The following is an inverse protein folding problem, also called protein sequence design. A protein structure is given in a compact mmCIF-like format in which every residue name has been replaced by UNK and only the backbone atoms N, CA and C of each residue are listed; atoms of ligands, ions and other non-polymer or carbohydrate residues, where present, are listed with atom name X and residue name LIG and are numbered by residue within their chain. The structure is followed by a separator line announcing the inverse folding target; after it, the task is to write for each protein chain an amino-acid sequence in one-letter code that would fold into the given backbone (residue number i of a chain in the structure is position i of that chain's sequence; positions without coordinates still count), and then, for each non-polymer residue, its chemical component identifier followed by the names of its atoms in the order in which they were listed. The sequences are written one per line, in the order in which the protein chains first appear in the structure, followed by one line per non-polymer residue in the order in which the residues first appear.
data_IF_547165159654
#
_entry.id   IF_547165159654
#
_cell.length_a   1.000
_cell.length_b   1.000
_cell.length_c   1.000
_cell.angle_alpha   90.00
_cell.angle_beta   90.00
_cell.angle_gamma   90.00
#
_symmetry.space_group_name_H-M   'P 1'
#
loop_
_entity.id
_entity.type
_entity.pdbx_description
1 polymer ?
#
# COMPACT_ATOMS: atom_id res chain seq x y z
N UNK A 1 -18.69 -11.57 -13.76
CA UNK A 1 -18.98 -12.46 -13.07
C UNK A 1 -18.00 -12.69 -11.89
N UNK A 2 -18.29 -13.45 -10.97
CA UNK A 2 -17.64 -13.64 -9.80
C UNK A 2 -16.98 -14.77 -10.21
N UNK A 3 -15.48 -14.67 -10.07
CA UNK A 3 -14.14 -15.37 -10.17
C UNK A 3 -13.94 -15.78 -9.02
N UNK A 4 -13.86 -17.23 -8.89
CA UNK A 4 -13.42 -18.21 -7.24
C UNK A 4 -11.95 -18.87 -7.81
N UNK A 5 -10.96 -18.82 -6.80
CA UNK A 5 -9.56 -19.27 -7.00
C UNK A 5 -8.82 -19.94 -5.36
N UNK A 6 -8.92 -21.55 -5.73
CA UNK A 6 -7.85 -21.84 -4.65
C UNK A 6 -6.60 -21.45 -4.52
N UNK A 7 -5.81 -20.64 -3.61
CA UNK A 7 -4.74 -20.27 -3.58
C UNK A 7 -3.75 -20.48 -2.07
N UNK A 8 -2.39 -21.33 -2.78
CA UNK A 8 -1.91 -22.00 -1.44
C UNK A 8 -0.86 -20.35 -1.20
N UNK A 9 -1.23 -19.63 0.17
CA UNK A 9 -0.46 -18.96 1.17
C UNK A 9 0.79 -19.28 0.86
N UNK A 10 1.66 -18.37 1.04
CA UNK A 10 3.62 -18.02 0.40
C UNK A 10 4.00 -17.53 2.02
N UNK A 11 5.24 -17.83 2.47
CA UNK A 11 6.13 -17.02 3.50
C UNK A 11 5.38 -17.72 4.42
N UNK A 12 4.63 -18.71 5.02
CA UNK A 12 3.75 -19.48 6.38
C UNK A 12 4.73 -19.67 6.80
N UNK A 13 6.31 -20.00 6.78
CA UNK A 13 7.13 -20.65 7.68
C UNK A 13 8.01 -19.51 8.21
N UNK A 14 7.67 -18.44 7.91
CA UNK A 14 8.53 -17.35 8.34
C UNK A 14 7.59 -16.02 9.93
N UNK A 15 8.67 -15.65 10.70
CA UNK A 15 8.08 -14.67 11.45
C UNK A 15 7.37 -13.60 10.94
N UNK A 16 6.73 -13.08 11.73
CA UNK A 16 6.40 -11.54 11.80
C UNK A 16 7.52 -11.00 11.97
N UNK A 17 6.92 -9.34 12.28
CA UNK A 17 8.17 -8.48 12.15
C UNK A 17 8.22 -8.20 13.98
N UNK A 18 7.09 -8.35 14.57
CA UNK A 18 6.77 -8.27 15.60
C UNK A 18 7.29 -9.57 16.75
N UNK A 19 7.78 -10.58 15.35
CA UNK A 19 8.53 -12.04 16.66
C UNK A 19 7.72 -12.73 17.06
N UNK A 20 6.21 -12.71 16.33
CA UNK A 20 4.85 -13.88 16.26
C UNK A 20 5.17 -14.98 15.09
N UNK A 21 4.94 -16.30 15.63
CA UNK A 21 4.79 -16.92 14.59
C UNK A 21 3.81 -17.57 13.99
N UNK A 22 4.19 -16.86 12.40
CA UNK A 22 2.87 -17.20 11.64
C UNK A 22 2.19 -18.43 11.71
N UNK A 23 2.68 -19.98 12.05
CA UNK A 23 2.41 -21.07 11.89
C UNK A 23 1.90 -21.72 13.26
N UNK A 24 2.04 -20.77 14.14
CA UNK A 24 1.31 -21.11 15.33
C UNK A 24 -0.28 -19.92 15.44
N UNK A 25 -0.26 -19.24 14.76
CA UNK A 25 -1.45 -18.24 14.05
C UNK A 25 -2.31 -19.35 13.03
N UNK A 26 -1.87 -19.77 12.28
CA UNK A 26 -2.16 -20.98 11.35
C UNK A 26 -2.76 -22.08 11.75
N UNK A 27 -1.79 -22.57 13.02
CA UNK A 27 -2.86 -23.69 13.89
C UNK A 27 -3.68 -23.67 14.78
N UNK A 28 -4.00 -22.28 14.68
CA UNK A 28 -5.45 -22.12 15.66
C UNK A 28 -6.22 -21.59 14.77
N UNK A 29 -6.52 -21.40 13.53
CA UNK A 29 -7.46 -20.97 12.44
C UNK A 29 -8.12 -22.34 12.17
N UNK A 30 -9.40 -21.93 11.85
CA UNK A 30 -10.46 -23.07 10.86
C UNK A 30 -10.78 -22.86 9.68
N UNK A 31 -11.26 -24.01 9.27
CA UNK A 31 -11.70 -24.11 8.21
C UNK A 31 -12.84 -23.33 7.93
N UNK A 32 -12.97 -22.25 6.42
CA UNK A 32 -14.40 -21.17 6.22
C UNK A 32 -14.19 -20.20 7.07
N UNK A 33 -12.87 -19.83 8.09
CA UNK A 33 -12.74 -19.10 8.63
C UNK A 33 -12.20 -17.87 7.51
N UNK A 34 -13.12 -16.38 7.73
CA UNK A 34 -12.46 -15.21 6.59
C UNK A 34 -10.96 -14.49 7.42
N UNK A 35 -10.20 -13.87 6.00
CA UNK A 35 -9.04 -13.48 6.28
C UNK A 35 -8.87 -12.08 5.62
N UNK A 36 -8.05 -11.35 5.93
CA UNK A 36 -7.92 -9.60 5.48
C UNK A 36 -6.85 -10.09 4.55
N UNK A 37 -7.29 -9.15 3.11
CA UNK A 37 -6.49 -9.59 2.12
C UNK A 37 -5.28 -7.68 2.24
N UNK A 38 -4.59 -7.90 2.43
CA UNK A 38 -3.86 -6.12 2.74
C UNK A 38 -2.92 -6.00 1.43
N UNK A 39 -2.80 -4.83 0.70
CA UNK A 39 -1.54 -4.33 -0.40
C UNK A 39 -0.65 -4.00 0.11
N UNK A 40 0.54 -4.34 -0.07
CA UNK A 40 1.55 -3.51 0.66
C UNK A 40 2.84 -2.78 -0.44
N UNK A 41 2.32 -1.77 -0.90
CA UNK A 41 2.86 -1.13 -2.02
C UNK A 41 4.19 -0.85 -1.51
N UNK A 42 4.39 -0.57 -0.18
CA UNK A 42 5.62 -0.10 0.51
C UNK A 42 7.02 -1.88 0.59
N UNK A 43 6.44 -2.91 0.20
CA UNK A 43 6.57 -3.48 0.77
C UNK A 43 8.37 -3.62 -0.31
N UNK A 44 9.67 -4.00 0.44
CA UNK A 44 10.95 -3.63 0.12
C UNK A 44 11.11 -4.92 -1.13
N UNK A 45 10.69 -5.98 -0.97
CA UNK A 45 10.97 -7.02 -2.27
C UNK A 45 10.16 -6.94 -3.69
N UNK A 46 8.88 -6.81 -2.87
CA UNK A 46 7.88 -7.01 -4.10
C UNK A 46 6.47 -5.69 -3.85
N UNK A 47 6.35 -4.83 -4.40
CA UNK A 47 5.92 -3.57 -4.51
C UNK A 47 4.28 -4.28 -5.51
N UNK A 48 3.49 -5.48 -5.29
CA UNK A 48 2.56 -6.10 -6.25
C UNK A 48 2.39 -6.98 -4.46
N UNK A 49 3.05 -7.10 -3.65
CA UNK A 49 2.58 -7.73 -2.75
C UNK A 49 1.06 -7.96 -1.86
N UNK A 50 0.45 -9.10 -1.56
CA UNK A 50 -0.37 -9.04 -0.87
C UNK A 50 -0.50 -9.92 0.02
N UNK A 51 -0.53 -8.98 1.57
CA UNK A 51 -0.58 -9.77 2.85
C UNK A 51 -1.87 -10.56 2.94
N UNK A 52 -1.28 -12.12 4.16
CA UNK A 52 -2.83 -12.21 4.28
C UNK A 52 -3.02 -11.91 5.71
N UNK A 53 -4.14 -11.78 6.29
CA UNK A 53 -4.12 -11.37 7.86
C UNK A 53 -5.27 -11.74 8.12
N UNK A 54 -5.13 -12.71 9.63
CA UNK A 54 -6.53 -12.62 10.29
C UNK A 54 -7.37 -11.82 10.29
N UNK A 55 -8.40 -11.82 10.83
CA UNK A 55 -9.43 -10.73 11.55
C UNK A 55 -8.87 -9.85 12.48
N UNK A 56 -7.58 -10.43 13.41
CA UNK A 56 -7.59 -9.87 14.49
C UNK A 56 -5.90 -8.61 13.95
N UNK A 57 -5.85 -8.73 12.10
CA UNK A 57 -4.68 -8.26 11.41
C UNK A 57 -3.34 -9.09 12.10
N UNK A 58 -3.31 -10.01 12.48
CA UNK A 58 -2.14 -10.99 12.45
C UNK A 58 -1.74 -11.89 10.89
N UNK A 59 -0.47 -11.34 10.76
CA UNK A 59 0.02 -11.85 9.40
C UNK A 59 0.01 -13.27 9.61
N UNK A 60 -0.51 -14.35 8.41
CA UNK A 60 0.03 -15.49 8.58
C UNK A 60 0.61 -16.10 6.65
N UNK A 61 0.88 -14.94 5.99
CA UNK A 61 2.01 -14.70 5.12
C UNK A 61 1.23 -14.24 3.62
N UNK A 62 1.61 -14.54 2.39
CA UNK A 62 1.21 -12.96 0.98
C UNK A 62 0.51 -14.24 -0.01
N UNK A 63 -0.52 -13.76 -0.48
CA UNK A 63 -0.58 -14.29 -1.65
C UNK A 63 0.49 -14.80 -3.02
N UNK A 64 0.45 -15.76 -3.35
CA UNK A 64 1.33 -15.87 -5.14
C UNK A 64 1.04 -14.98 -5.75
N UNK A 65 1.93 -15.03 -6.83
CA UNK A 65 2.12 -13.71 -7.96
C UNK A 65 0.71 -14.17 -8.81
N UNK A 66 0.51 -15.38 -9.21
CA UNK A 66 -0.32 -15.52 -10.33
C UNK A 66 -2.01 -15.08 -9.08
N UNK A 67 -1.98 -15.30 -8.05
CA UNK A 67 -3.00 -15.48 -7.52
C UNK A 67 -3.48 -13.38 -6.71
N UNK A 68 -1.95 -12.69 -6.57
CA UNK A 68 -2.24 -11.63 -6.37
C UNK A 68 -3.13 -10.23 -7.28
N UNK A 69 -3.62 -9.68 -6.46
CA UNK A 69 -4.25 -8.65 -7.48
C UNK A 69 -3.92 -7.50 -6.60
N UNK A 70 -2.86 -6.61 -6.31
CA UNK A 70 -2.66 -5.35 -5.66
C UNK A 70 -3.43 -4.35 -5.94
N UNK A 71 -3.68 -4.15 -6.99
CA UNK A 71 -4.23 -3.14 -7.80
C UNK A 71 -5.88 -3.26 -7.21
N UNK A 72 -7.12 -4.37 -7.29
CA UNK A 72 -7.88 -4.74 -7.04
C UNK A 72 -8.36 -4.24 -5.48
N UNK A 73 -7.25 -4.78 -4.73
CA UNK A 73 -7.15 -4.73 -3.07
C UNK A 73 -7.01 -2.75 -2.66
N UNK A 74 -6.21 -2.46 -3.76
CA UNK A 74 -6.08 -1.20 -3.22
C UNK A 74 -6.92 0.27 -3.61
N UNK A 75 -7.80 -0.34 -4.96
CA UNK A 75 -9.13 -0.05 -5.09
C UNK A 75 -10.53 -0.37 -4.49
N UNK A 76 -10.03 -1.70 -3.62
CA UNK A 76 -11.32 -1.63 -3.08
C UNK A 76 -12.35 -2.43 -3.70
N UNK A 77 -12.12 -2.92 -4.80
CA UNK A 77 -12.76 -4.24 -5.30
C UNK A 77 -13.32 -5.04 -4.24
N UNK A 78 -14.09 -5.53 -4.73
CA UNK A 78 -14.85 -6.66 -4.03
C UNK A 78 -14.19 -7.92 -3.68
N UNK A 79 -13.02 -8.10 -2.84
CA UNK A 79 -12.67 -9.49 -2.52
C UNK A 79 -12.58 -10.16 -1.51
N UNK A 80 -13.25 -11.25 -1.50
CA UNK A 80 -13.35 -12.23 0.03
C UNK A 80 -12.61 -13.20 -0.14
N UNK A 81 -11.47 -13.76 1.22
CA UNK A 81 -10.89 -14.57 1.22
C UNK A 81 -11.46 -15.22 2.48
N UNK A 82 -11.13 -16.83 2.27
CA UNK A 82 -11.38 -17.90 3.41
C UNK A 82 -10.55 -18.32 3.63
N UNK A 83 -10.68 -19.64 4.67
CA UNK A 83 -9.77 -21.03 4.37
C UNK A 83 -10.51 -21.65 4.25
N UNK A 84 -9.99 -22.28 3.00
CA UNK A 84 -10.49 -23.27 2.52
C UNK A 84 -9.83 -24.68 3.31
N UNK A 85 -8.79 -24.98 3.14
CA UNK A 85 -7.86 -25.93 3.81
C UNK A 85 -6.80 -25.89 4.86
N UNK A 86 -6.26 -26.08 5.88
CA UNK A 86 -4.79 -26.14 6.56
C UNK A 86 -4.75 -27.86 6.23
N UNK A 87 -3.37 -27.01 5.34
CA UNK A 87 -2.59 -28.88 4.69
C UNK A 87 -1.28 -29.39 5.97
N UNK A 88 -0.95 -30.09 5.56
CA UNK A 88 -0.01 -31.03 6.53
C UNK A 88 -0.36 -30.78 8.38
N UNK A 89 0.20 -31.67 9.08
CA UNK A 89 0.13 -31.62 10.52
C UNK A 89 -0.60 -32.85 11.42
N UNK A 90 -1.20 -33.81 10.40
CA UNK A 90 -1.80 -34.92 11.13
C UNK A 90 -1.19 -35.99 11.28
N UNK A 91 -0.42 -36.37 11.79
CA UNK A 91 0.07 -38.16 12.03
C UNK A 91 0.87 -38.08 13.21
N UNK A 92 0.63 -38.77 14.04
CA UNK A 92 0.47 -39.08 15.47
C UNK A 92 2.22 -39.36 15.61
N UNK A 93 2.42 -40.35 14.27
CA UNK A 93 4.27 -41.16 14.49
C UNK A 93 5.06 -39.86 13.86
N UNK A 94 4.74 -38.45 13.50
CA UNK A 94 5.29 -37.59 12.78
C UNK A 94 5.57 -36.70 14.01
N UNK A 95 5.24 -36.24 15.17
CA UNK A 95 5.32 -35.69 15.95
C UNK A 95 6.42 -36.13 16.71
N UNK A 96 6.96 -37.13 16.89
CA UNK A 96 7.90 -37.96 17.31
C UNK A 96 9.63 -37.03 16.98
N UNK A 97 9.43 -36.57 15.69
CA UNK A 97 10.73 -36.58 14.48
C UNK A 97 10.81 -34.82 14.39
N UNK A 98 10.10 -34.13 15.51
CA UNK A 98 10.47 -32.62 15.18
C UNK A 98 9.67 -31.85 13.95
N UNK A 99 9.11 -30.89 14.63
CA UNK A 99 7.85 -30.33 13.86
C UNK A 99 7.61 -30.14 12.55
N UNK A 100 6.48 -30.83 12.05
CA UNK A 100 5.79 -30.17 10.85
C UNK A 100 5.20 -29.06 10.26
N UNK A 101 5.81 -28.01 9.01
CA UNK A 101 5.11 -27.11 9.16
C UNK A 101 3.76 -27.18 8.30
N UNK A 102 2.69 -26.71 9.02
CA UNK A 102 1.62 -26.46 8.18
C UNK A 102 0.94 -24.93 7.07
N UNK A 103 0.65 -25.63 6.10
CA UNK A 103 0.06 -24.68 4.99
C UNK A 103 -1.39 -24.52 4.80
N UNK A 104 -1.86 -22.92 4.59
CA UNK A 104 -2.88 -22.70 4.50
C UNK A 104 -3.26 -22.75 2.50
N UNK A 105 -4.54 -23.09 2.38
CA UNK A 105 -5.08 -22.71 0.73
C UNK A 105 -6.49 -21.44 1.47
N UNK A 106 -6.43 -21.04 0.73
CA UNK A 106 -7.67 -19.81 0.84
C UNK A 106 -8.76 -20.39 -0.43
N UNK A 107 -9.86 -20.38 -0.43
CA UNK A 107 -10.80 -19.78 -1.31
C UNK A 107 -10.70 -18.22 -1.47
N UNK A 108 -10.50 -17.71 -2.55
CA UNK A 108 -10.80 -15.87 -2.96
C UNK A 108 -11.92 -15.91 -3.68
N UNK A 109 -12.47 -15.20 -3.53
CA UNK A 109 -13.63 -14.92 -4.41
C UNK A 109 -13.42 -13.31 -4.98
N UNK A 110 -13.32 -12.92 -5.93
CA UNK A 110 -13.36 -11.83 -6.52
C UNK A 110 -15.06 -11.68 -7.31
N UNK A 111 -15.72 -10.48 -6.20
CA UNK A 111 -16.75 -10.08 -7.12
C UNK A 111 -16.95 -9.00 -8.44
N UNK A 112 -18.08 -8.60 -8.40
CA UNK A 112 -17.66 -7.26 -9.62
C UNK A 112 -17.72 -5.88 -8.90
N UNK A 113 -16.78 -5.33 -9.53
CA UNK A 113 -16.32 -4.38 -9.16
C UNK A 113 -18.00 -3.47 -9.32
N UNK A 114 -18.33 -2.12 -8.45
CA UNK A 114 -19.51 -0.84 -8.88
C UNK A 114 -18.25 -0.44 -9.82
N UNK A 115 -18.73 -0.78 -10.75
CA UNK A 115 -18.53 -0.09 -12.36
C UNK A 115 -18.73 1.77 -12.16
N UNK A 116 -19.88 2.14 -11.80
CA UNK A 116 -20.28 3.20 -11.34
C UNK A 116 -19.03 4.37 -10.44
N UNK A 117 -19.01 3.28 -9.14
CA UNK A 117 -18.27 4.29 -8.27
C UNK A 117 -17.05 4.35 -8.85
N UNK A 118 -16.24 2.73 -9.67
CA UNK A 118 -15.04 3.07 -10.00
C UNK A 118 -14.97 4.03 -10.96
N UNK A 119 -15.93 4.44 -12.24
CA UNK A 119 -15.68 5.37 -12.51
C UNK A 119 -16.14 6.94 -12.98
N UNK A 120 -16.53 7.06 -11.31
CA UNK A 120 -16.23 8.10 -10.86
C UNK A 120 -14.76 8.38 -10.14
N UNK A 121 -14.13 7.43 -9.49
CA UNK A 121 -12.86 8.13 -8.73
C UNK A 121 -11.72 8.21 -9.91
N UNK A 122 -11.92 7.57 -10.99
CA UNK A 122 -11.00 7.57 -12.25
C UNK A 122 -10.93 8.48 -12.67
N UNK A 123 -12.18 9.21 -12.83
CA UNK A 123 -12.57 10.55 -13.60
C UNK A 123 -12.41 11.86 -12.63
N UNK A 124 -12.41 11.67 -11.11
CA UNK A 124 -11.36 12.44 -10.23
C UNK A 124 -9.92 12.35 -9.47
N UNK A 125 -9.58 11.21 -10.34
CA UNK A 125 -7.92 10.56 -10.04
C UNK A 125 -7.22 11.23 -11.42
N UNK A 126 -8.36 11.40 -12.41
CA UNK A 126 -7.52 12.10 -14.23
C UNK A 126 -7.52 13.60 -13.78
N UNK A 127 -8.70 13.83 -13.51
CA UNK A 127 -8.62 15.70 -13.11
C UNK A 127 -6.97 16.25 -12.29
N UNK A 128 -6.87 14.80 -10.63
CA UNK A 128 -5.82 15.20 -10.19
C UNK A 128 -4.33 15.15 -10.67
N UNK A 129 -4.40 13.90 -11.34
CA UNK A 129 -3.01 13.74 -12.28
C UNK A 129 -2.50 14.35 -12.77
N UNK A 130 -3.78 15.35 -13.65
CA UNK A 130 -3.55 16.58 -14.74
C UNK A 130 -3.14 17.61 -13.59
N UNK A 131 -3.59 18.22 -12.51
CA UNK A 131 -3.73 19.27 -11.87
C UNK A 131 -1.77 19.20 -11.36
N UNK A 132 -1.24 17.72 -11.28
CA UNK A 132 0.05 17.33 -10.43
C UNK A 132 0.83 17.78 -11.73
N UNK A 133 0.47 17.86 -13.17
CA UNK A 133 0.88 17.92 -14.60
C UNK A 133 1.37 18.94 -14.60
N UNK A 134 0.46 19.77 -14.62
CA UNK A 134 0.16 21.18 -14.85
C UNK A 134 1.29 21.85 -13.83
N UNK A 135 1.01 21.91 -12.21
CA UNK A 135 1.83 22.08 -11.22
C UNK A 135 4.05 21.74 -11.62
N UNK A 136 3.69 20.84 -12.14
CA UNK A 136 5.34 20.59 -12.73
C UNK A 136 5.68 21.16 -13.84
N UNK A 137 4.85 21.48 -14.69
CA UNK A 137 5.18 22.41 -15.91
C UNK A 137 5.31 23.96 -15.81
N UNK A 138 4.46 24.64 -15.07
CA UNK A 138 4.51 25.68 -13.88
C UNK A 138 6.07 26.21 -13.70
N UNK A 139 6.94 25.34 -13.19
CA UNK A 139 8.32 24.92 -12.84
C UNK A 139 9.01 25.47 -13.54
N UNK A 140 8.82 24.90 -15.21
CA UNK A 140 9.68 25.34 -16.20
C UNK A 140 9.36 26.85 -16.51
N UNK A 141 8.38 28.19 -16.47
CA UNK A 141 7.94 29.25 -16.48
C UNK A 141 9.24 30.24 -15.45
N UNK A 142 8.85 31.23 -15.72
CA UNK A 142 10.15 32.36 -15.38
C UNK A 142 9.34 32.41 -13.66
N UNK A 143 7.97 31.60 -13.34
CA UNK A 143 8.06 32.39 -12.07
C UNK A 143 7.24 31.05 -11.29
N UNK A 144 8.92 30.66 -10.20
CA UNK A 144 8.59 29.83 -9.06
C UNK A 144 7.62 29.96 -8.23
N UNK A 145 6.93 30.76 -8.07
CA UNK A 145 5.84 31.48 -6.40
C UNK A 145 4.64 30.38 -7.12
N UNK A 146 4.11 30.51 -8.20
CA UNK A 146 2.97 29.59 -9.23
C UNK A 146 3.21 28.22 -8.97
N UNK A 147 4.41 27.94 -9.74
CA UNK A 147 4.79 26.09 -9.36
C UNK A 147 4.70 25.70 -8.03
N UNK A 148 5.13 26.57 -6.97
CA UNK A 148 5.40 26.35 -5.68
C UNK A 148 3.54 25.97 -5.45
N UNK A 149 2.52 26.92 -5.31
CA UNK A 149 1.66 27.10 -5.25
C UNK A 149 0.42 26.12 -6.06
N UNK A 150 1.00 25.69 -7.11
CA UNK A 150 0.24 24.62 -7.82
C UNK A 150 0.88 23.34 -7.28
N UNK A 151 1.98 23.11 -6.46
CA UNK A 151 2.31 21.85 -6.11
C UNK A 151 1.56 21.90 -5.05
N UNK A 152 1.72 22.70 -3.84
CA UNK A 152 0.96 23.02 -2.42
C UNK A 152 -0.46 21.84 -3.07
N UNK A 153 -1.43 23.14 -3.74
CA UNK A 153 -2.85 22.83 -4.28
C UNK A 153 -2.94 21.25 -4.59
N UNK A 154 -2.10 20.79 -5.57
CA UNK A 154 -1.89 19.37 -5.29
C UNK A 154 -1.94 18.12 -4.44
N UNK A 155 -0.81 18.53 -3.58
CA UNK A 155 -0.29 17.79 -2.68
C UNK A 155 -1.84 17.52 -1.69
N UNK A 156 -2.39 19.19 -1.40
CA UNK A 156 -3.46 18.87 -0.49
C UNK A 156 -4.59 18.11 -1.44
N UNK A 157 -4.80 18.61 -2.35
CA UNK A 157 -5.91 17.84 -2.72
C UNK A 157 -5.90 15.97 -2.99
N UNK A 158 -4.88 15.73 -3.38
CA UNK A 158 -4.47 14.12 -3.26
C UNK A 158 -4.75 13.70 -1.85
N UNK A 159 -4.22 14.65 -0.69
CA UNK A 159 -4.74 14.60 0.78
C UNK A 159 -5.88 14.14 1.34
N UNK A 160 -6.57 15.47 0.36
CA UNK A 160 -8.46 15.28 0.90
C UNK A 160 -8.88 14.35 -0.39
N UNK A 161 -8.45 13.75 -1.32
CA UNK A 161 -9.11 12.87 -2.14
C UNK A 161 -8.97 11.49 -1.47
N UNK A 162 -7.89 11.12 -0.81
CA UNK A 162 -7.40 9.74 0.14
C UNK A 162 -8.37 9.47 1.26
N UNK A 163 -8.63 11.49 2.35
CA UNK A 163 -9.18 10.94 3.27
C UNK A 163 -11.06 10.97 3.17
N UNK A 164 -11.39 11.23 1.89
CA UNK A 164 -12.77 11.25 1.76
C UNK A 164 -13.00 9.94 0.90
N UNK A 165 -11.97 8.75 0.77
CA UNK A 165 -12.55 7.76 0.30
C UNK A 165 -10.78 6.77 0.84
N UNK A 166 -10.72 5.98 1.17
CA UNK A 166 -9.40 4.96 1.54
C UNK A 166 -8.92 4.51 0.24
N UNK A 167 -10.01 4.03 -1.02
CA UNK A 167 -9.51 3.72 -1.91
C UNK A 167 -9.15 4.68 -3.09
N UNK A 168 -9.86 5.68 -3.23
CA UNK A 168 -10.01 6.90 -4.38
C UNK A 168 -8.34 7.04 -4.33
N UNK A 169 -7.27 6.94 -4.04
CA UNK A 169 -6.31 7.53 -4.35
C UNK A 169 -5.18 6.34 -5.27
N UNK A 170 -5.66 5.04 -4.75
CA UNK A 170 -5.25 3.64 -6.09
C UNK A 170 -5.67 4.07 -7.57
N UNK A 171 -6.56 5.04 -7.55
CA UNK A 171 -7.11 5.38 -9.38
C UNK A 171 -6.28 6.57 -9.75
N UNK A 172 -5.39 6.85 -9.41
CA UNK A 172 -4.11 7.67 -9.88
C UNK A 172 -2.77 7.39 -10.48
N UNK A 173 -2.82 7.79 -11.76
CA UNK A 173 -1.33 7.60 -11.82
C UNK A 173 0.03 7.84 -11.78
N UNK A 174 -0.24 9.29 -11.21
CA UNK A 174 0.80 9.90 -10.70
C UNK A 174 0.78 10.28 -9.07
N UNK A 175 1.80 9.83 -8.60
CA UNK A 175 2.37 10.23 -7.13
C UNK A 175 2.48 11.77 -7.01
N UNK A 176 1.78 11.90 -5.25
CA UNK A 176 2.08 12.95 -4.90
C UNK A 176 3.42 13.82 -5.32
N UNK A 177 3.53 14.70 -5.52
CA UNK A 177 4.51 15.68 -6.14
C UNK A 177 5.49 16.21 -4.96
N UNK A 178 5.47 15.63 -3.72
CA UNK A 178 6.18 15.87 -2.54
C UNK A 178 7.40 16.18 -2.64
N UNK A 179 8.61 15.57 -3.79
CA UNK A 179 9.94 15.47 -3.58
C UNK A 179 10.30 17.24 -4.17
N UNK A 180 9.41 17.33 -5.39
CA UNK A 180 9.64 18.57 -6.39
C UNK A 180 9.46 19.68 -5.05
N UNK A 181 8.00 19.80 -4.36
CA UNK A 181 7.37 20.86 -3.45
C UNK A 181 8.49 21.28 -2.38
N UNK A 182 8.91 19.89 -1.47
CA UNK A 182 10.27 20.30 -0.58
C UNK A 182 11.61 20.63 -1.06
N UNK A 183 12.10 20.30 -1.83
CA UNK A 183 13.14 20.95 -2.99
C UNK A 183 12.82 22.31 -2.94
N UNK A 184 11.67 22.80 -3.93
CA UNK A 184 11.44 24.05 -4.16
C UNK A 184 11.15 25.09 -2.74
N UNK A 185 10.38 24.68 -1.68
CA UNK A 185 10.33 25.32 -0.53
C UNK A 185 11.79 25.59 0.52
N UNK A 186 12.71 24.14 0.60
CA UNK A 186 14.22 24.27 0.60
C UNK A 186 14.94 25.07 0.05
N UNK A 187 14.96 25.49 -1.24
CA UNK A 187 15.72 26.35 -2.18
C UNK A 187 15.11 28.10 -1.54
N UNK A 188 14.06 27.83 -1.08
CA UNK A 188 13.53 28.95 -0.44
C UNK A 188 13.88 29.81 1.17
N UNK A 189 14.58 28.52 1.53
CA UNK A 189 15.01 28.30 2.89
C UNK A 189 13.71 28.43 3.72
N UNK A 190 12.77 28.00 3.24
CA UNK A 190 11.22 27.72 4.18
C UNK A 190 11.35 26.33 4.67
N UNK A 191 12.17 26.05 5.32
CA UNK A 191 12.57 24.82 5.81
C UNK A 191 11.57 24.00 6.85
N UNK A 192 11.13 24.58 7.35
CA UNK A 192 9.97 24.23 8.55
C UNK A 192 8.58 23.45 7.58
N UNK A 193 8.29 24.36 6.52
CA UNK A 193 7.36 23.72 5.53
C UNK A 193 7.81 22.37 4.53
N UNK A 194 8.92 22.46 4.40
CA UNK A 194 9.34 21.59 3.78
C UNK A 194 9.74 20.69 4.32
N UNK A 195 9.69 20.51 5.71
CA UNK A 195 9.76 19.06 6.73
C UNK A 195 8.33 18.71 6.71
N UNK A 196 7.79 19.70 7.36
CA UNK A 196 6.23 19.29 7.56
C UNK A 196 5.38 19.01 6.29
N UNK A 197 5.63 19.13 4.91
CA UNK A 197 5.00 18.69 3.74
C UNK A 197 5.70 16.41 3.72
N UNK A 198 6.93 16.60 4.12
CA UNK A 198 7.25 15.28 3.96
C UNK A 198 6.78 14.54 5.46
N UNK A 199 6.97 15.51 6.16
CA UNK A 199 5.88 14.32 7.30
C UNK A 199 4.67 14.26 7.59
N UNK A 200 3.82 14.94 6.75
CA UNK A 200 2.43 14.54 6.36
C UNK A 200 1.98 13.63 4.99
N UNK A 201 3.27 13.47 4.48
CA UNK A 201 3.04 12.59 3.00
C UNK A 201 3.34 11.26 3.93
N UNK A 202 4.84 11.32 4.68
CA UNK A 202 5.08 9.67 5.35
C UNK A 202 3.78 9.28 6.25
N UNK A 203 3.31 10.39 6.89
CA UNK A 203 2.35 9.79 7.66
C UNK A 203 1.00 9.29 7.21
N UNK A 204 0.59 10.04 5.96
CA UNK A 204 -0.54 9.82 4.91
C UNK A 204 -0.09 8.77 4.17
N UNK A 205 -1.06 7.63 4.03
CA UNK A 205 -0.79 6.06 3.09
C UNK A 205 -1.30 6.20 1.62
N UNK A 206 -0.51 6.75 0.83
CA UNK A 206 -0.40 7.17 -0.53
C UNK A 206 -0.16 6.08 -1.52
N UNK A 207 -1.05 4.98 -1.98
CA UNK A 207 -1.20 3.41 -2.65
C UNK A 207 -0.17 4.01 -3.66
N UNK A 208 -0.16 5.58 -3.98
CA UNK A 208 0.77 5.70 -5.68
C UNK A 208 2.01 5.99 -5.05
N UNK A 209 2.93 5.00 -4.48
CA UNK A 209 4.19 5.36 -3.83
C UNK A 209 5.40 5.85 -4.86
N UNK A 210 6.16 6.82 -4.84
CA UNK A 210 6.96 7.47 -5.69
C UNK A 210 7.89 5.66 -5.81
N UNK A 211 9.37 6.21 -6.75
CA UNK A 211 10.48 5.18 -6.68
C UNK A 211 11.36 5.27 -5.54
N UNK A 212 11.81 4.00 -5.73
CA UNK A 212 12.96 3.82 -4.14
C UNK A 212 13.72 4.97 -4.01
N UNK A 213 14.51 5.34 -5.25
CA UNK A 213 15.34 6.82 -5.43
C UNK A 213 14.61 8.08 -4.76
N UNK A 214 13.17 7.67 -5.32
CA UNK A 214 12.95 9.31 -4.73
C UNK A 214 12.21 8.99 -2.99
N UNK A 215 12.22 7.90 -2.47
CA UNK A 215 11.70 7.90 -1.20
C UNK A 215 13.46 8.12 -0.31
N UNK A 216 14.24 7.60 -0.90
CA UNK A 216 15.79 7.80 -0.04
C UNK A 216 15.64 9.21 -0.45
N UNK A 217 15.80 10.07 -1.53
CA UNK A 217 16.09 11.57 -1.15
C UNK A 217 15.13 12.31 -0.59
N UNK A 218 13.89 11.63 -0.31
CA UNK A 218 13.36 12.47 0.39
C UNK A 218 13.70 11.94 2.26
N UNK A 219 13.74 10.72 2.93
CA UNK A 219 14.37 10.57 3.56
C UNK A 219 16.10 11.88 4.23
N UNK A 220 17.01 11.53 3.02
CA UNK A 220 18.31 12.49 3.23
C UNK A 220 17.83 14.24 3.12
N UNK A 221 16.76 14.03 2.57
CA UNK A 221 16.05 15.75 2.63
C UNK A 221 15.53 16.19 3.89
N UNK A 222 14.72 15.19 4.35
CA UNK A 222 14.29 15.31 5.67
C UNK A 222 14.97 15.27 6.93
N UNK A 223 16.24 14.72 6.90
CA UNK A 223 17.35 14.49 7.66
C UNK A 223 18.12 15.84 8.27
N UNK A 224 18.48 16.65 6.67
CA UNK A 224 19.07 17.55 6.41
C UNK A 224 17.86 18.71 7.00
N UNK A 225 16.65 18.74 6.71
CA UNK A 225 16.05 20.02 7.16
C UNK A 225 16.02 19.86 8.51
N UNK A 226 15.77 19.06 9.16
CA UNK A 226 15.92 18.50 10.79
C UNK A 226 16.75 19.37 11.22
N UNK A 227 17.93 19.12 10.55
CA UNK A 227 19.33 19.37 11.36
C UNK A 227 19.46 21.11 10.86
N UNK A 228 18.79 21.99 10.27
CA UNK A 228 18.98 22.91 9.71
C UNK A 228 17.68 24.02 11.03
N UNK A 229 16.58 23.16 11.27
CA UNK A 229 15.93 23.73 12.04
C UNK A 229 16.30 23.55 14.15
N UNK A 230 17.09 22.62 13.99
CA UNK A 230 18.19 22.90 15.05
C UNK A 230 19.28 24.01 15.54
#
# INVERSE_FOLDING_TARGET
MSRTLLVSVRGVSHNNDDGSSRQDIIRSMRVNEPVQLKADPTNPHDRWAVMVLTQMGEQIGFLPSDARDADAVLKGEPIEARVHAIRGGTSWLKRLLGQKSVGVVLRVIKGEPDWARRSQLEERARKLDEQVAVALELEKSADPDSAIQGLKQAVVAIRDFTAADPFASAHRTRHAPVDRLSLLLERRKAYAEALGVIQEWRTTFDPVQPGKAVVETLNKRAERLQSKLK
#
